data_IF_783030151702
#
_entry.id   IF_783030151702
#
_cell.length_a   1.000
_cell.length_b   1.000
_cell.length_c   1.000
_cell.angle_alpha   90.00
_cell.angle_beta   90.00
_cell.angle_gamma   90.00
#
_symmetry.space_group_name_H-M   'P 1'
#
loop_
_entity.id
_entity.type
_entity.pdbx_description
1 polymer ?
#
# COMPACT_ATOMS: atom_id res chain seq x y z
N UNK A 1 -53.48 36.58 -11.09
CA UNK A 1 -53.42 37.78 -10.44
C UNK A 1 -51.33 38.18 -10.22
N UNK A 2 -51.56 39.25 -11.04
CA UNK A 2 -49.92 40.00 -10.79
C UNK A 2 -49.28 40.35 -9.29
N UNK A 3 -48.18 40.70 -9.46
CA UNK A 3 -47.37 41.61 -8.61
C UNK A 3 -46.23 42.01 -9.02
N UNK A 4 -45.93 42.74 -9.88
CA UNK A 4 -45.01 43.51 -9.58
C UNK A 4 -43.76 44.37 -8.66
N UNK A 5 -42.80 44.58 -9.77
CA UNK A 5 -41.39 45.08 -9.83
C UNK A 5 -41.14 46.34 -8.16
N UNK A 6 -40.17 45.98 -7.77
CA UNK A 6 -39.90 46.81 -7.02
C UNK A 6 -38.01 46.95 -7.80
N UNK A 7 -37.55 47.79 -8.43
CA UNK A 7 -36.55 48.66 -8.55
C UNK A 7 -36.16 49.65 -7.32
N UNK A 8 -34.86 49.53 -6.63
CA UNK A 8 -33.99 50.19 -5.93
C UNK A 8 -32.78 50.36 -6.81
N UNK A 9 -33.18 51.94 -7.11
CA UNK A 9 -31.54 52.96 -7.46
C UNK A 9 -30.41 52.62 -6.59
N UNK A 10 -29.73 52.23 -7.15
CA UNK A 10 -28.30 52.08 -6.79
C UNK A 10 -27.57 53.64 -7.20
N UNK A 11 -27.49 54.25 -6.25
CA UNK A 11 -26.40 55.62 -6.47
C UNK A 11 -25.27 55.31 -6.66
N UNK A 12 -24.88 55.89 -7.35
CA UNK A 12 -22.88 56.31 -7.49
C UNK A 12 -22.51 57.14 -6.24
N UNK A 13 -21.73 56.50 -5.37
CA UNK A 13 -21.10 57.47 -4.74
C UNK A 13 -19.61 57.39 -5.08
N UNK A 14 -19.19 58.46 -6.38
CA UNK A 14 -18.05 58.58 -6.83
C UNK A 14 -17.15 59.20 -5.69
N UNK A 15 -16.17 58.38 -5.18
CA UNK A 15 -15.22 58.92 -4.47
C UNK A 15 -13.80 58.94 -5.33
N UNK A 16 -13.10 59.98 -6.05
CA UNK A 16 -11.70 60.03 -6.32
C UNK A 16 -11.06 60.62 -5.01
N UNK A 17 -10.03 59.68 -5.02
CA UNK A 17 -8.56 60.18 -4.23
C UNK A 17 -7.91 58.88 -4.17
N UNK A 18 -6.92 59.55 -4.25
CA UNK A 18 -5.20 59.24 -3.84
C UNK A 18 -4.69 57.77 -4.84
N UNK A 19 -4.11 58.38 -5.72
CA UNK A 19 -2.70 57.38 -6.00
C UNK A 19 -1.64 57.67 -4.93
N UNK A 20 -1.64 56.34 -3.71
CA UNK A 20 -0.32 56.16 -3.10
C UNK A 20 0.41 54.94 -3.71
N UNK A 21 1.42 55.52 -4.92
CA UNK A 21 2.61 54.56 -5.22
C UNK A 21 3.22 54.37 -4.49
N UNK A 22 2.97 52.97 -3.35
CA UNK A 22 3.87 52.62 -2.88
C UNK A 22 5.35 51.77 -3.49
N UNK A 23 5.81 52.22 -3.97
CA UNK A 23 6.80 51.05 -4.79
C UNK A 23 7.72 49.98 -3.56
N UNK A 24 7.08 48.76 -3.25
CA UNK A 24 7.59 48.02 -2.85
C UNK A 24 8.50 47.61 -4.02
N UNK A 25 9.89 47.44 -3.44
CA UNK A 25 11.26 47.30 -4.27
C UNK A 25 11.30 45.73 -4.16
N UNK A 26 11.02 44.83 -4.75
CA UNK A 26 10.62 43.35 -4.85
C UNK A 26 12.42 43.15 -4.89
N UNK A 27 13.06 42.73 -3.85
CA UNK A 27 14.53 42.84 -4.51
C UNK A 27 14.62 41.09 -4.30
N UNK A 28 15.22 40.40 -5.78
CA UNK A 28 15.03 39.42 -6.54
C UNK A 28 16.33 39.04 -5.99
N UNK A 29 15.92 37.87 -4.83
CA UNK A 29 17.17 37.39 -4.81
C UNK A 29 17.64 36.24 -5.23
N UNK A 30 18.31 36.69 -6.09
CA UNK A 30 18.96 35.82 -7.11
C UNK A 30 19.60 34.41 -6.90
N UNK A 31 19.26 33.53 -6.87
CA UNK A 31 20.00 32.29 -6.41
C UNK A 31 20.90 31.82 -6.24
N UNK A 32 21.94 32.18 -5.24
CA UNK A 32 23.26 31.55 -5.49
C UNK A 32 23.81 30.58 -6.43
N UNK A 33 23.97 30.49 -7.57
CA UNK A 33 24.48 29.57 -8.52
C UNK A 33 26.11 29.39 -7.75
N UNK A 34 25.69 28.39 -6.86
CA UNK A 34 26.93 27.49 -6.77
C UNK A 34 27.05 26.00 -5.78
N UNK A 35 26.14 25.63 -5.02
CA UNK A 35 25.76 24.43 -4.29
C UNK A 35 25.54 23.28 -5.51
N UNK A 36 25.98 23.30 -6.23
CA UNK A 36 25.98 21.54 -7.02
C UNK A 36 26.58 20.14 -6.17
N UNK A 37 25.88 19.77 -5.62
CA UNK A 37 27.22 18.64 -4.62
C UNK A 37 28.01 18.42 -5.10
N UNK A 38 28.78 17.87 -5.35
CA UNK A 38 29.69 17.38 -6.09
C UNK A 38 29.18 15.90 -6.50
N UNK A 39 29.52 15.40 -7.51
CA UNK A 39 28.99 14.50 -7.87
C UNK A 39 29.40 12.87 -7.49
N UNK A 40 30.74 12.98 -6.60
CA UNK A 40 31.25 12.43 -6.10
C UNK A 40 30.59 12.00 -4.45
N UNK A 41 29.84 12.89 -3.71
CA UNK A 41 29.14 12.58 -2.72
C UNK A 41 27.88 12.30 -3.15
N UNK A 42 27.01 12.47 -4.40
CA UNK A 42 26.09 11.56 -4.82
C UNK A 42 26.05 9.92 -5.34
N UNK A 43 27.64 10.06 -5.81
CA UNK A 43 28.02 8.36 -6.12
C UNK A 43 27.97 7.57 -4.42
N UNK A 44 28.21 8.35 -3.56
CA UNK A 44 28.30 7.08 -2.32
C UNK A 44 27.08 7.26 -1.51
N UNK A 45 25.76 7.60 -2.04
CA UNK A 45 24.41 7.10 -1.45
C UNK A 45 23.94 5.91 -2.19
N UNK A 46 24.57 5.90 -3.35
CA UNK A 46 24.34 4.63 -4.18
C UNK A 46 25.11 3.26 -3.68
N UNK A 47 25.98 3.46 -3.34
CA UNK A 47 27.08 2.67 -2.81
C UNK A 47 26.97 2.21 -1.42
N UNK A 48 25.75 1.93 -0.42
CA UNK A 48 25.69 1.19 -0.01
C UNK A 48 25.15 0.04 -0.10
N UNK A 49 25.45 -0.91 0.31
CA UNK A 49 25.49 -2.34 0.56
C UNK A 49 23.71 -2.43 1.05
N UNK A 50 23.28 -1.84 1.26
CA UNK A 50 22.00 -1.95 1.70
C UNK A 50 20.98 -2.64 0.94
N UNK A 51 21.49 -3.52 1.06
CA UNK A 51 20.23 -4.29 0.28
C UNK A 51 18.55 -3.88 0.27
N UNK A 52 18.12 -3.23 -0.31
CA UNK A 52 16.80 -2.32 -0.65
C UNK A 52 15.96 -3.65 0.24
N UNK A 53 15.35 -3.97 1.28
CA UNK A 53 14.24 -4.40 1.44
C UNK A 53 12.89 -3.81 1.04
N UNK A 54 12.32 -4.88 0.05
CA UNK A 54 11.14 -4.56 -0.74
C UNK A 54 9.85 -4.12 0.56
N UNK A 55 8.97 -3.32 0.39
CA UNK A 55 7.45 -3.34 1.27
C UNK A 55 6.75 -4.91 1.06
N UNK A 56 6.26 -4.91 2.29
CA UNK A 56 5.60 -6.36 2.03
C UNK A 56 4.52 -6.87 1.15
N UNK A 57 3.83 -5.55 0.59
CA UNK A 57 2.95 -5.82 -0.92
C UNK A 57 3.54 -6.13 -1.86
N UNK A 58 4.85 -5.44 -2.34
CA UNK A 58 5.72 -6.16 -3.42
C UNK A 58 6.59 -7.40 -2.95
N UNK A 59 6.83 -7.44 -1.67
CA UNK A 59 7.44 -8.35 -1.44
C UNK A 59 6.81 -9.81 -1.85
N UNK A 60 5.43 -9.98 -1.11
CA UNK A 60 4.51 -11.04 -0.97
C UNK A 60 3.73 -11.24 -2.44
N UNK A 61 2.89 -9.88 -3.22
CA UNK A 61 2.12 -9.68 -4.01
C UNK A 61 1.04 -10.83 -4.01
N UNK A 62 0.30 -9.76 -2.54
CA UNK A 62 -0.42 -10.93 -2.10
C UNK A 62 -2.36 -10.42 -3.44
N UNK A 63 -3.10 -11.71 -3.71
CA UNK A 63 -4.01 -11.00 -4.51
C UNK A 63 -5.22 -11.91 -4.19
N UNK A 64 -6.40 -11.84 -4.03
CA UNK A 64 -7.52 -12.87 -3.73
C UNK A 64 -9.09 -12.48 -4.75
N UNK A 65 -9.32 -13.72 -5.02
CA UNK A 65 -11.14 -13.52 -5.73
C UNK A 65 -12.07 -14.58 -5.16
N UNK A 66 -13.46 -13.63 -5.30
CA UNK A 66 -14.40 -14.37 -4.69
C UNK A 66 -15.19 -15.15 -6.09
N UNK A 67 -15.91 -16.50 -5.69
CA UNK A 67 -16.86 -16.73 -6.52
C UNK A 67 -17.74 -17.64 -5.67
N UNK A 68 -18.45 -16.90 -5.62
CA UNK A 68 -20.03 -17.43 -4.79
C UNK A 68 -19.56 -18.09 -3.20
N UNK A 69 -19.47 -19.47 -3.42
CA UNK A 69 -18.31 -20.09 -2.17
C UNK A 69 -16.96 -20.32 -1.93
N UNK A 70 -16.20 -20.06 -2.89
CA UNK A 70 -15.25 -20.28 -3.17
C UNK A 70 -14.26 -19.10 -3.31
N UNK A 71 -13.09 -18.87 -2.26
CA UNK A 71 -12.22 -18.00 -2.13
C UNK A 71 -10.88 -18.56 -3.13
N UNK A 72 -10.20 -17.89 -3.58
CA UNK A 72 -8.78 -17.45 -4.19
C UNK A 72 -8.08 -17.17 -3.73
N UNK A 73 -7.02 -17.80 -3.36
CA UNK A 73 -6.07 -16.85 -2.23
C UNK A 73 -4.68 -16.87 -3.12
N UNK A 74 -3.72 -16.05 -3.69
CA UNK A 74 -2.53 -16.50 -4.38
C UNK A 74 -1.76 -15.20 -3.86
N UNK A 75 -0.06 -15.46 -3.90
CA UNK A 75 1.01 -14.76 -3.33
C UNK A 75 2.08 -14.83 -4.63
N UNK A 76 2.59 -13.91 -4.88
CA UNK A 76 3.70 -13.64 -6.11
C UNK A 76 4.91 -13.63 -5.27
N UNK A 77 5.19 -14.28 -4.95
CA UNK A 77 6.94 -14.04 -3.47
C UNK A 77 8.13 -14.00 -4.63
N UNK A 78 8.16 -12.49 -4.07
CA UNK A 78 9.35 -12.34 -5.31
C UNK A 78 10.84 -12.85 -4.99
N UNK A 79 11.41 -13.04 -5.90
CA UNK A 79 13.06 -13.42 -5.66
C UNK A 79 13.88 -13.36 -4.13
N UNK A 80 14.44 -14.11 -3.61
CA UNK A 80 14.98 -13.68 -2.24
C UNK A 80 14.12 -13.26 -1.37
N UNK A 81 12.81 -13.69 -0.99
CA UNK A 81 11.67 -14.00 0.01
C UNK A 81 11.30 -15.04 -0.04
N UNK A 82 10.75 -15.18 1.13
CA UNK A 82 10.16 -16.56 1.47
C UNK A 82 8.47 -16.49 2.36
N UNK A 83 7.33 -17.27 2.40
CA UNK A 83 6.16 -17.48 3.46
C UNK A 83 6.58 -18.72 4.56
N UNK A 84 6.56 -18.54 5.63
CA UNK A 84 6.23 -19.17 6.59
C UNK A 84 5.23 -20.39 6.41
N UNK A 85 5.07 -21.23 6.16
CA UNK A 85 3.79 -22.15 5.54
C UNK A 85 2.76 -22.07 6.93
N UNK A 86 3.20 -22.26 7.84
CA UNK A 86 2.73 -22.12 9.52
C UNK A 86 1.96 -21.40 10.03
N UNK A 87 2.42 -19.81 8.96
CA UNK A 87 2.49 -18.20 9.59
C UNK A 87 1.25 -17.97 8.28
N UNK A 88 0.47 -18.78 7.76
CA UNK A 88 -0.75 -18.62 6.61
C UNK A 88 -1.78 -19.07 7.10
N UNK A 89 -3.05 -18.55 7.73
CA UNK A 89 -4.23 -18.85 8.22
C UNK A 89 -5.12 -17.51 7.84
N UNK A 90 -6.58 -18.48 7.39
CA UNK A 90 -7.80 -17.24 6.64
C UNK A 90 -8.54 -17.73 8.22
N UNK A 91 -9.40 -16.50 8.03
CA UNK A 91 -10.69 -16.53 8.70
C UNK A 91 -11.81 -16.27 8.54
N UNK A 92 -12.95 -16.50 8.63
CA UNK A 92 -14.04 -15.88 7.85
C UNK A 92 -15.52 -15.59 8.79
N UNK A 93 -15.29 -14.42 9.08
CA UNK A 93 -15.78 -14.64 10.99
C UNK A 93 -15.46 -15.17 11.52
N UNK A 94 -15.73 -16.19 13.21
CA UNK A 94 -14.78 -16.49 13.91
C UNK A 94 -14.34 -17.54 13.66
N UNK A 95 -14.34 -18.12 12.61
CA UNK A 95 -14.05 -19.56 11.97
C UNK A 95 -12.44 -19.62 11.23
N UNK A 96 -12.05 -20.76 11.39
CA UNK A 96 -10.52 -20.61 11.06
C UNK A 96 -11.18 -21.15 9.64
N UNK A 97 -10.62 -21.37 8.58
CA UNK A 97 -10.57 -22.36 7.19
C UNK A 97 -9.53 -22.60 7.40
N UNK A 98 -9.54 -24.09 6.90
CA UNK A 98 -8.44 -24.71 6.58
C UNK A 98 -7.87 -24.47 5.22
N UNK A 99 -6.52 -24.35 4.81
CA UNK A 99 -6.11 -24.34 3.74
C UNK A 99 -4.92 -25.22 3.30
N UNK A 100 -5.39 -25.39 2.48
CA UNK A 100 -4.30 -26.46 1.37
C UNK A 100 -3.49 -26.04 0.64
N UNK A 101 -2.46 -25.57 1.63
CA UNK A 101 -1.01 -25.18 1.24
C UNK A 101 -0.05 -26.11 0.63
N UNK A 102 0.68 -25.81 0.11
CA UNK A 102 1.82 -26.71 -0.31
C UNK A 102 2.51 -26.93 0.28
N UNK A 103 3.42 -28.29 0.75
CA UNK A 103 4.34 -28.76 1.39
C UNK A 103 5.35 -27.50 1.77
N UNK A 104 6.02 -27.01 0.76
CA UNK A 104 6.88 -25.97 1.13
C UNK A 104 8.05 -27.08 0.97
N UNK A 105 9.11 -25.73 0.98
CA UNK A 105 10.57 -26.56 1.19
C UNK A 105 10.98 -26.64 2.87
N UNK A 106 11.84 -27.26 2.97
CA UNK A 106 12.47 -27.42 4.39
C UNK A 106 13.77 -26.10 5.11
N UNK A 107 13.35 -25.86 5.80
CA UNK A 107 13.86 -24.47 6.61
C UNK A 107 14.10 -24.30 7.67
N UNK A 108 15.68 -23.98 8.29
CA UNK A 108 16.48 -24.22 8.99
C UNK A 108 16.24 -22.49 9.91
N UNK A 109 15.30 -22.54 10.58
CA UNK A 109 14.58 -20.75 10.82
C UNK A 109 15.55 -20.89 12.04
N UNK A 110 17.00 -19.56 12.46
CA UNK A 110 17.39 -19.08 13.70
C UNK A 110 16.10 -18.98 14.90
N UNK A 111 15.23 -18.26 14.62
CA UNK A 111 13.97 -18.10 15.96
C UNK A 111 12.91 -19.18 16.14
N UNK A 112 12.04 -20.03 14.80
CA UNK A 112 11.27 -20.98 14.83
C UNK A 112 11.79 -22.22 14.18
N UNK A 113 13.29 -23.02 14.67
CA UNK A 113 14.02 -23.48 14.38
C UNK A 113 13.69 -24.70 13.45
N UNK A 114 13.00 -25.59 12.78
CA UNK A 114 12.53 -26.57 11.30
C UNK A 114 11.08 -25.90 11.22
N UNK A 115 11.05 -25.21 9.87
CA UNK A 115 9.93 -24.86 9.15
C UNK A 115 9.62 -25.41 8.14
N UNK A 116 8.40 -25.20 7.27
CA UNK A 116 8.50 -25.18 5.66
C UNK A 116 8.05 -24.02 5.48
N UNK A 117 8.77 -23.52 4.46
CA UNK A 117 8.83 -21.76 3.75
C UNK A 117 8.23 -22.30 1.91
N UNK A 118 7.54 -21.00 2.07
CA UNK A 118 6.54 -21.40 0.46
C UNK A 118 7.38 -20.52 -0.22
N UNK A 119 7.53 -20.67 -1.57
CA UNK A 119 8.15 -19.78 -2.32
C UNK A 119 7.56 -19.56 -3.59
N UNK A 120 8.00 -18.35 -4.42
CA UNK A 120 7.41 -18.32 -5.68
C UNK A 120 6.03 -17.82 -5.67
N UNK A 121 5.49 -18.69 -6.58
CA UNK A 121 3.86 -18.13 -6.74
C UNK A 121 3.24 -19.23 -6.18
N UNK A 122 2.29 -19.04 -5.53
CA UNK A 122 1.48 -19.84 -4.63
C UNK A 122 0.23 -19.42 -5.06
N UNK A 123 -0.89 -20.41 -5.16
CA UNK A 123 -2.29 -19.89 -4.98
C UNK A 123 -3.22 -21.40 -4.25
N UNK A 124 -4.01 -20.92 -3.86
CA UNK A 124 -4.59 -21.98 -3.26
C UNK A 124 -6.32 -21.74 -2.90
N UNK A 125 -7.25 -22.54 -2.85
CA UNK A 125 -8.62 -22.51 -3.25
C UNK A 125 -9.11 -23.09 -1.76
N UNK A 126 -10.09 -21.86 -0.77
CA UNK A 126 -10.74 -22.01 -0.01
C UNK A 126 -12.49 -22.36 0.14
N UNK A 127 -13.02 -22.90 0.30
CA UNK A 127 -14.33 -23.07 0.68
C UNK A 127 -14.99 -22.55 1.50
N UNK A 128 -15.49 -21.29 1.25
CA UNK A 128 -16.38 -20.80 2.25
C UNK A 128 -17.08 -20.76 2.77
N UNK A 129 -18.50 -20.61 4.03
CA UNK A 129 -19.39 -20.83 4.06
C UNK A 129 -20.63 -19.30 4.04
N UNK A 130 -21.50 -18.77 3.20
CA UNK A 130 -22.11 -17.64 3.40
C UNK A 130 -20.96 -16.70 2.12
N UNK A 131 -21.73 -15.43 1.86
CA UNK A 131 -21.31 -14.61 0.80
C UNK A 131 -19.93 -13.56 1.18
N UNK A 132 -19.01 -14.60 1.76
CA UNK A 132 -17.21 -14.25 2.22
C UNK A 132 -17.29 -12.47 2.63
N UNK A 133 -18.17 -12.06 3.04
CA UNK A 133 -18.65 -10.60 3.64
C UNK A 133 -17.24 -10.37 5.06
N UNK A 134 -16.76 -11.55 4.99
CA UNK A 134 -16.11 -10.38 6.60
C UNK A 134 -14.88 -11.65 6.58
N UNK A 135 -13.98 -12.34 5.85
CA UNK A 135 -13.09 -13.06 5.73
C UNK A 135 -11.77 -11.80 6.13
N UNK A 136 -10.73 -12.78 6.65
CA UNK A 136 -9.51 -12.25 6.74
C UNK A 136 -8.16 -13.25 6.34
N UNK A 137 -6.97 -12.73 5.87
CA UNK A 137 -6.16 -13.75 5.99
C UNK A 137 -4.64 -12.94 6.69
N UNK A 138 -4.34 -13.81 7.59
CA UNK A 138 -3.08 -13.54 7.78
C UNK A 138 -1.77 -14.11 7.37
N UNK A 139 -0.22 -13.71 7.12
CA UNK A 139 0.57 -14.43 7.08
C UNK A 139 1.90 -13.65 7.22
N UNK A 140 2.93 -14.17 7.50
CA UNK A 140 4.70 -13.94 7.93
C UNK A 140 5.47 -14.48 7.33
N UNK A 141 6.52 -13.70 6.36
CA UNK A 141 7.48 -13.61 5.63
C UNK A 141 8.94 -13.25 5.88
N UNK A 142 9.90 -13.87 5.10
CA UNK A 142 11.00 -12.40 5.55
C UNK A 142 11.93 -12.44 4.32
N UNK A 143 12.88 -11.81 4.20
CA UNK A 143 13.75 -11.93 3.25
C UNK A 143 14.78 -13.28 3.21
N UNK A 144 15.48 -13.30 2.20
CA UNK A 144 16.88 -14.37 2.49
C UNK A 144 17.91 -13.34 3.43
N UNK A 145 17.55 -12.57 3.08
CA UNK A 145 18.99 -11.36 3.59
C UNK A 145 18.76 -11.28 5.00
N UNK A 146 17.83 -12.20 5.85
CA UNK A 146 17.44 -12.14 6.82
C UNK A 146 16.40 -10.99 7.57
N UNK A 147 15.95 -10.02 6.94
CA UNK A 147 15.20 -8.95 7.27
C UNK A 147 13.63 -9.64 7.23
N UNK A 148 12.91 -10.03 8.37
CA UNK A 148 11.50 -10.68 9.01
C UNK A 148 10.49 -9.54 8.72
N UNK A 149 9.43 -9.88 8.20
CA UNK A 149 8.43 -8.35 8.33
C UNK A 149 7.43 -9.00 9.69
N UNK A 150 7.09 -8.45 10.19
CA UNK A 150 5.58 -8.41 11.33
C UNK A 150 4.19 -9.33 10.43
N UNK A 151 3.85 -9.82 11.04
CA UNK A 151 2.28 -10.55 10.56
C UNK A 151 1.85 -9.68 9.79
N UNK A 152 1.41 -9.60 8.21
CA UNK A 152 0.36 -9.14 7.64
C UNK A 152 -0.69 -9.59 7.63
N UNK A 153 -1.78 -8.80 8.25
CA UNK A 153 -3.19 -8.62 8.29
C UNK A 153 -4.34 -8.06 7.35
N UNK A 154 -4.90 -9.29 6.44
CA UNK A 154 -5.68 -8.03 5.56
C UNK A 154 -6.73 -8.26 5.57
N UNK A 155 -7.97 -8.17 5.54
CA UNK A 155 -9.41 -7.67 5.35
C UNK A 155 -9.71 -7.86 3.98
N UNK A 156 -10.73 -9.37 3.72
CA UNK A 156 -10.58 -9.38 2.20
C UNK A 156 -12.11 -9.09 1.74
N UNK A 157 -12.61 -8.47 0.74
CA UNK A 157 -13.55 -7.60 0.36
C UNK A 157 -13.95 -8.37 -0.81
N UNK A 158 -15.05 -9.11 -0.78
CA UNK A 158 -15.82 -9.09 -2.33
C UNK A 158 -16.16 -8.19 -3.02
N UNK A 159 -15.41 -7.94 -3.99
CA UNK A 159 -15.38 -6.55 -5.37
C UNK A 159 -16.36 -7.28 -5.73
N UNK A 160 -17.96 -6.52 -5.26
CA UNK A 160 -19.50 -7.09 -6.09
C UNK A 160 -19.15 -7.69 -7.56
N UNK A 161 -19.65 -8.63 -7.90
CA UNK A 161 -20.00 -9.07 -9.17
C UNK A 161 -20.86 -8.12 -9.70
N UNK A 162 -20.00 -7.65 -10.81
CA UNK A 162 -20.95 -6.93 -12.04
C UNK A 162 -21.87 -7.54 -12.21
N UNK A 163 -23.10 -7.32 -12.28
CA UNK A 163 -24.09 -7.83 -12.82
C UNK A 163 -24.10 -7.61 -14.20
#
# INVERSE_FOLDING_TARGET
>A
PYVIFGETEMKYVSLTLGVLSLSIAFAAATPKKNDAVPLNVAINFFNTNDQVVLPPDLAFGFEHEFYEDLLILSWNIQSGYFLYRNKISLFCGDNEIELNLPTGAPWNDEVFGQVAILLEKIKVRAVITGKGSNCSVSYQGCSLSGYCYPPQKLTLRSNNIKE
#
